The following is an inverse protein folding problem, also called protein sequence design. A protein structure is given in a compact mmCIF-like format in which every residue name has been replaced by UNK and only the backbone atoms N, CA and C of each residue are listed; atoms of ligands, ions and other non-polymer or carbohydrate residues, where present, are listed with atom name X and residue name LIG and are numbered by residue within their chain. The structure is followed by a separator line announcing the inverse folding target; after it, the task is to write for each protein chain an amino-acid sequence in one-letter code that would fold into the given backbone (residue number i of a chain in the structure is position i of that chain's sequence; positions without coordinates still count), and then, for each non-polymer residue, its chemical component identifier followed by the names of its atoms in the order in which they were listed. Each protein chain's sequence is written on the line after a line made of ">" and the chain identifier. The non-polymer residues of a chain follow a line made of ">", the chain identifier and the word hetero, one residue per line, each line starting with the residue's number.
data_IF_536470800294
#
_entry.id   IF_536470800294
#
_cell.length_a   1.000
_cell.length_b   1.000
_cell.length_c   1.000
_cell.angle_alpha   90.00
_cell.angle_beta   90.00
_cell.angle_gamma   90.00
#
_symmetry.space_group_name_H-M   'P 1'
#
loop_
_entity.id
_entity.type
_entity.pdbx_description
1 polymer ?
#
# COMPACT_ATOMS: atom_id res chain seq x y z
N UNK A 1 33.81 4.30 29.08
CA UNK A 1 33.70 3.21 27.88
C UNK A 1 31.78 3.49 27.85
N UNK A 2 31.09 3.75 26.26
CA UNK A 2 29.89 4.15 25.84
C UNK A 2 29.58 2.84 25.48
N UNK A 3 28.11 2.41 26.20
CA UNK A 3 28.03 0.63 25.18
C UNK A 3 27.45 1.30 24.03
N UNK A 4 27.69 0.38 23.37
CA UNK A 4 27.79 0.09 21.73
C UNK A 4 26.39 -0.23 21.48
N UNK A 5 25.54 0.24 21.33
CA UNK A 5 24.60 -0.68 20.90
C UNK A 5 24.85 -2.18 20.23
N UNK A 6 24.18 -3.10 20.04
CA UNK A 6 23.82 -4.56 19.60
C UNK A 6 23.82 -4.11 17.57
N UNK A 7 24.81 -4.49 16.89
CA UNK A 7 24.41 -4.49 15.49
C UNK A 7 22.95 -5.01 15.04
N UNK A 8 22.97 -5.54 15.82
CA UNK A 8 21.46 -6.81 15.41
C UNK A 8 20.24 -5.98 16.29
N UNK A 9 20.14 -4.54 16.64
CA UNK A 9 18.90 -4.09 17.03
C UNK A 9 17.75 -3.78 15.75
N UNK A 10 16.92 -4.50 15.74
CA UNK A 10 15.61 -4.13 14.72
C UNK A 10 14.74 -3.86 15.44
N UNK A 11 14.55 -2.46 15.12
CA UNK A 11 13.51 -1.90 15.03
C UNK A 11 12.31 -2.25 14.42
N UNK A 12 11.67 -3.21 14.97
CA UNK A 12 10.02 -3.43 14.54
C UNK A 12 8.81 -2.82 14.89
N UNK A 13 8.81 -1.48 14.00
CA UNK A 13 7.24 -1.15 14.34
C UNK A 13 6.03 -2.00 13.89
N UNK A 14 5.24 -2.20 15.24
CA UNK A 14 4.22 -2.91 15.39
C UNK A 14 2.73 -2.16 14.49
N UNK A 15 2.42 -2.20 13.73
CA UNK A 15 1.02 -1.38 13.36
C UNK A 15 -0.27 -2.97 13.49
N UNK A 16 -0.41 -3.59 14.21
CA UNK A 16 -1.21 -4.66 14.34
C UNK A 16 -2.54 -4.30 15.03
N UNK A 17 -2.38 -3.57 15.66
CA UNK A 17 -3.66 -2.27 16.46
C UNK A 17 -4.20 -1.55 15.62
N UNK A 18 -3.95 -1.28 14.27
CA UNK A 18 -4.07 0.42 13.81
C UNK A 18 -5.38 -0.19 12.58
N UNK A 19 -6.89 0.15 12.90
CA UNK A 19 -7.69 -0.02 12.43
C UNK A 19 -7.89 0.68 11.52
N UNK A 20 -7.74 2.43 11.21
CA UNK A 20 -8.26 3.46 10.26
C UNK A 20 -6.77 4.11 10.20
N UNK A 21 -6.03 4.29 9.31
CA UNK A 21 -5.09 5.19 8.79
C UNK A 21 -4.87 6.14 7.51
N UNK A 22 -5.01 7.26 7.67
CA UNK A 22 -4.42 8.28 6.68
C UNK A 22 -2.91 8.41 6.40
N UNK A 23 -2.41 8.80 5.49
CA UNK A 23 -1.12 8.84 5.19
C UNK A 23 -1.20 10.04 3.78
N UNK A 24 -0.58 11.09 4.31
CA UNK A 24 -0.30 12.31 3.19
C UNK A 24 0.72 11.91 2.17
N UNK A 25 1.83 11.68 1.58
CA UNK A 25 2.66 10.89 0.99
C UNK A 25 3.23 9.54 1.33
N UNK A 26 3.10 8.78 0.05
CA UNK A 26 2.98 7.24 0.57
C UNK A 26 4.04 6.17 -0.70
N UNK A 27 4.99 5.96 -0.80
CA UNK A 27 5.26 5.45 -1.90
C UNK A 27 5.03 3.62 -1.69
N UNK A 28 4.61 3.10 -3.27
CA UNK A 28 3.99 1.94 -3.92
C UNK A 28 4.53 0.12 -2.55
N UNK A 29 5.65 0.43 -2.55
CA UNK A 29 6.22 -0.46 -1.27
C UNK A 29 6.03 -0.28 0.36
N UNK A 30 6.07 1.24 0.22
CA UNK A 30 5.31 1.28 1.88
C UNK A 30 4.08 1.00 1.93
N UNK A 31 3.11 1.10 0.88
CA UNK A 31 1.85 0.76 1.13
C UNK A 31 1.75 -0.74 0.72
N UNK A 32 2.77 -1.43 0.72
CA UNK A 32 2.45 -3.28 0.66
C UNK A 32 2.74 -3.10 1.89
N UNK A 33 4.35 -3.02 2.20
CA UNK A 33 4.39 -2.64 3.85
C UNK A 33 3.13 -3.00 4.88
N UNK A 34 2.97 -1.26 4.93
CA UNK A 34 1.32 -1.56 5.66
C UNK A 34 0.53 -2.69 5.78
N UNK A 35 0.12 -2.97 3.98
CA UNK A 35 -0.98 -3.83 3.91
C UNK A 35 -0.28 -5.61 4.39
N UNK A 36 0.93 -5.27 4.27
CA UNK A 36 1.26 -6.78 5.08
C UNK A 36 1.37 -6.88 6.84
N UNK A 37 1.79 -5.56 7.32
CA UNK A 37 2.16 -5.63 8.84
C UNK A 37 0.81 -5.27 9.08
N UNK A 38 0.15 -3.80 8.83
CA UNK A 38 -1.22 -3.85 9.83
C UNK A 38 -2.49 -4.57 9.73
N UNK A 39 -1.87 -5.95 10.35
CA UNK A 39 -3.31 -6.84 10.09
C UNK A 39 -4.80 -6.37 10.49
N UNK A 40 -5.11 -5.51 11.24
CA UNK A 40 -6.42 -5.26 11.69
C UNK A 40 -6.39 -4.13 11.06
N UNK A 41 -5.92 -3.60 10.07
CA UNK A 41 -6.63 -2.44 9.27
C UNK A 41 -7.29 -2.45 7.99
N UNK A 42 -9.03 -1.55 8.39
CA UNK A 42 -9.94 -1.74 7.76
C UNK A 42 -10.18 -0.60 6.52
N UNK A 43 -9.34 0.78 6.89
CA UNK A 43 -9.63 1.99 6.32
C UNK A 43 -8.21 2.48 6.03
N UNK A 44 -8.34 2.93 4.85
CA UNK A 44 -6.60 3.08 4.68
C UNK A 44 -7.40 4.41 3.95
N UNK A 45 -6.85 5.35 3.66
CA UNK A 45 -6.67 6.81 2.75
C UNK A 45 -5.16 7.25 2.68
N UNK A 46 -5.02 7.69 1.62
CA UNK A 46 -3.71 7.72 0.71
C UNK A 46 -4.16 9.09 0.36
N UNK A 47 -3.39 10.36 0.80
CA UNK A 47 -3.34 11.29 -0.52
C UNK A 47 -2.66 11.49 -1.72
N UNK A 48 -1.38 11.18 -1.22
CA UNK A 48 -0.62 10.83 -2.50
C UNK A 48 0.05 9.47 -2.68
N UNK A 49 -0.05 8.71 -3.94
CA UNK A 49 0.82 7.20 -3.71
C UNK A 49 1.46 7.37 -5.27
N UNK A 50 3.31 7.35 -5.11
CA UNK A 50 4.16 7.70 -6.15
C UNK A 50 4.66 6.17 -5.84
N UNK A 51 5.25 6.18 -7.37
CA UNK A 51 5.67 5.08 -8.04
C UNK A 51 7.48 4.69 -7.57
N UNK A 52 7.98 6.07 -7.01
CA UNK A 52 9.23 6.28 -6.18
C UNK A 52 10.03 5.32 -5.25
N UNK A 53 10.71 4.06 -5.64
CA UNK A 53 10.89 3.26 -4.23
C UNK A 53 11.64 2.09 -5.29
N UNK A 54 12.24 1.19 -4.54
CA UNK A 54 13.73 0.04 -5.06
C UNK A 54 12.44 -1.00 -5.61
N UNK A 55 12.61 -1.59 -7.09
CA UNK A 55 11.64 -2.17 -7.82
C UNK A 55 11.42 -3.37 -6.77
N UNK A 56 9.73 -3.91 -6.24
CA UNK A 56 9.99 -5.11 -5.86
C UNK A 56 10.08 -6.12 -6.30
N UNK A 57 11.05 -6.99 -6.25
CA UNK A 57 11.55 -8.57 -6.90
C UNK A 57 10.81 -9.63 -6.44
N UNK A 58 9.66 -9.02 -5.18
CA UNK A 58 9.11 -10.63 -4.33
C UNK A 58 7.52 -9.62 -4.54
N UNK A 59 6.23 -9.80 -4.97
CA UNK A 59 4.68 -9.69 -5.19
C UNK A 59 4.62 -11.04 -3.97
N UNK A 60 4.83 -11.21 -3.11
CA UNK A 60 4.35 -12.07 -2.11
C UNK A 60 3.21 -11.62 -1.63
N UNK A 61 1.89 -12.46 -2.11
CA UNK A 61 0.55 -12.24 -1.67
C UNK A 61 0.36 -11.94 -0.76
N UNK A 62 -0.03 -11.38 0.27
CA UNK A 62 -0.75 -11.03 1.29
C UNK A 62 -2.41 -10.96 1.17
N UNK A 63 -3.04 -11.40 1.86
CA UNK A 63 -4.55 -10.72 2.26
C UNK A 63 -4.45 -9.95 3.41
N UNK A 64 -4.83 -9.31 2.88
CA UNK A 64 -5.52 -8.19 4.21
C UNK A 64 -7.36 -8.00 4.57
N UNK A 65 -7.53 -7.87 5.84
CA UNK A 65 -8.68 -7.19 6.27
C UNK A 65 -9.50 -5.87 5.69
N UNK A 66 -8.52 -5.56 4.29
CA UNK A 66 -9.12 -3.98 4.38
C UNK A 66 -10.06 -4.31 3.87
N UNK A 67 -11.36 -2.73 4.28
CA UNK A 67 -12.48 -2.98 3.55
C UNK A 67 -13.05 -1.68 2.52
N UNK A 68 -12.05 -0.90 3.36
CA UNK A 68 -11.79 0.33 1.92
C UNK A 68 -10.61 0.85 2.25
N UNK A 69 -10.26 1.62 0.56
CA UNK A 69 -9.30 2.05 0.28
C UNK A 69 -9.23 3.50 -0.26
N UNK A 70 -8.66 4.38 0.08
CA UNK A 70 -9.33 5.76 -0.87
C UNK A 70 -7.92 6.11 -1.20
N UNK A 71 -7.37 6.60 -2.90
CA UNK A 71 -6.27 7.29 -3.06
C UNK A 71 -6.32 8.46 -3.99
N UNK A 72 -5.90 9.51 -3.37
CA UNK A 72 -6.86 10.51 -4.15
C UNK A 72 -5.51 11.60 -5.01
N UNK A 73 -4.63 11.10 -4.89
CA UNK A 73 -3.51 10.94 -6.44
C UNK A 73 -2.96 9.90 -6.65
N UNK A 74 -3.25 8.68 -7.44
CA UNK A 74 -2.64 7.86 -7.37
C UNK A 74 -1.76 8.01 -8.90
N UNK A 75 -0.14 7.76 -8.75
CA UNK A 75 0.54 8.78 -9.88
C UNK A 75 1.39 7.16 -9.45
N UNK A 76 0.52 6.11 -9.75
CA UNK A 76 1.49 4.79 -10.21
C UNK A 76 0.78 4.24 -11.34
N UNK A 77 1.78 3.26 -12.00
CA UNK A 77 1.63 2.47 -13.03
C UNK A 77 0.05 1.50 -12.67
N UNK A 78 -0.62 1.62 -13.49
CA UNK A 78 -2.26 0.61 -13.32
C UNK A 78 -1.86 -0.72 -13.42
N UNK A 79 -0.96 -1.54 -13.70
CA UNK A 79 -0.83 -2.65 -13.29
C UNK A 79 -0.30 -3.05 -11.74
N UNK A 80 0.36 -1.89 -11.30
CA UNK A 80 0.12 -1.70 -9.53
C UNK A 80 -0.95 -2.19 -8.88
N UNK A 81 -2.10 -1.23 -9.61
CA UNK A 81 -3.10 -1.38 -9.11
C UNK A 81 -3.77 -2.74 -8.59
N UNK A 82 -3.97 -3.24 -9.70
CA UNK A 82 -3.73 -4.96 -9.50
C UNK A 82 -3.82 -5.94 -8.85
N UNK A 83 -2.34 -5.37 -8.29
CA UNK A 83 -1.64 -6.10 -7.70
C UNK A 83 -2.21 -5.74 -6.05
N UNK A 84 -2.33 -4.75 -5.80
CA UNK A 84 -3.15 -4.05 -4.75
C UNK A 84 -4.36 -4.94 -4.38
N UNK A 85 -5.25 -4.72 -5.51
CA UNK A 85 -6.68 -5.62 -5.52
C UNK A 85 -6.53 -6.65 -4.88
N UNK A 86 -5.53 -7.35 -5.90
CA UNK A 86 -4.99 -9.22 -5.46
C UNK A 86 -5.16 -9.21 -3.83
N UNK A 87 -3.91 -8.01 -2.93
CA UNK A 87 -3.95 -8.42 -1.50
C UNK A 87 -4.84 -7.76 -0.87
N UNK A 88 -6.08 -7.34 -1.21
CA UNK A 88 -7.83 -6.78 -1.06
C UNK A 88 -8.62 -7.88 -0.94
N UNK A 89 -8.84 -8.69 -1.00
CA UNK A 89 -9.55 -9.45 -1.52
C UNK A 89 -11.04 -9.29 -0.75
N UNK A 90 -11.10 -8.41 0.41
CA UNK A 90 -12.53 -8.65 1.34
C UNK A 90 -12.55 -6.77 0.66
N UNK A 91 -12.17 -5.79 -0.02
CA UNK A 91 -12.44 -4.76 -0.23
C UNK A 91 -14.19 -4.34 -1.05
N UNK A 92 -14.48 -3.59 0.17
CA UNK A 92 -16.19 -3.05 -0.27
C UNK A 92 -16.17 -1.64 -0.86
N UNK A 93 -15.38 -1.14 -0.64
CA UNK A 93 -14.93 0.21 -1.12
C UNK A 93 -13.94 0.49 -2.08
N UNK A 94 -13.60 1.26 -3.15
CA UNK A 94 -12.49 1.93 -3.64
C UNK A 94 -12.48 3.19 -4.21
N UNK A 95 -12.03 4.51 -3.48
CA UNK A 95 -12.05 5.41 -4.28
C UNK A 95 -10.77 5.82 -5.36
N UNK A 96 -10.48 5.96 -6.07
CA UNK A 96 -9.32 6.26 -6.91
C UNK A 96 -9.36 7.83 -7.58
N UNK A 97 -8.89 8.57 -7.13
CA UNK A 97 -8.42 9.77 -7.77
C UNK A 97 -7.15 9.82 -9.06
N UNK A 98 -7.02 9.86 -10.18
CA UNK A 98 -5.75 10.26 -10.83
C UNK A 98 -5.64 11.71 -11.49
N UNK A 99 -4.49 12.01 -10.70
CA UNK A 99 -3.60 13.09 -11.28
C UNK A 99 -3.01 12.81 -12.18
N UNK A 100 -3.08 13.41 -13.56
CA UNK A 100 -2.47 13.23 -15.35
C UNK A 100 -3.10 12.35 -15.58
N UNK A 101 -3.17 12.28 -17.28
CA UNK A 101 -3.45 11.49 -18.23
C UNK A 101 -3.07 9.91 -18.41
N UNK A 102 -2.46 9.34 -17.12
CA UNK A 102 -2.09 7.97 -17.08
C UNK A 102 -2.94 7.10 -17.40
N UNK A 103 -2.74 6.53 -19.04
CA UNK A 103 -3.73 5.45 -19.58
C UNK A 103 -4.13 5.07 -18.37
N UNK A 104 -5.39 5.09 -17.81
CA UNK A 104 -5.68 4.08 -16.92
C UNK A 104 -6.63 3.36 -17.04
N UNK A 105 -6.96 2.54 -17.99
CA UNK A 105 -7.76 1.66 -18.31
C UNK A 105 -7.61 1.04 -19.84
N UNK A 106 -6.59 -0.23 -19.43
CA UNK A 106 -6.21 -1.36 -20.54
C UNK A 106 -8.01 -1.96 -20.73
N UNK A 107 -8.74 -1.27 -21.27
CA UNK A 107 -10.84 -1.74 -21.43
C UNK A 107 -10.61 -3.62 -21.62
N UNK A 108 -9.23 -3.90 -22.49
CA UNK A 108 -9.18 -5.60 -22.71
C UNK A 108 -9.13 -6.40 -21.47
N UNK A 109 -7.92 -5.99 -20.11
CA UNK A 109 -7.55 -6.03 -19.05
C UNK A 109 -9.14 -6.74 -18.20
N UNK A 110 -10.38 -6.36 -18.26
CA UNK A 110 -11.15 -5.51 -17.79
C UNK A 110 -12.71 -6.59 -18.04
N UNK A 111 -12.60 -7.18 -19.41
CA UNK A 111 -13.55 -8.05 -19.12
C UNK A 111 -13.23 -9.57 -18.57
#
# INVERSE_FOLDING_TARGET
>A
MIPTLPQDLKFTCEFSSIINLTIVDCYLNELFQILKTASKLKYLNVQQLSEKGRRLMNKDLHSTNLKQLIIMDFAVKFDNLRIILKQTPNLQSLTINVYNNINLIDAIQWE
#
